data_IF_919052951991
#
_entry.id   IF_919052951991
#
_cell.length_a   1.000
_cell.length_b   1.000
_cell.length_c   1.000
_cell.angle_alpha   90.00
_cell.angle_beta   90.00
_cell.angle_gamma   90.00
#
_symmetry.space_group_name_H-M   'P 1'
#
loop_
_entity.id
_entity.type
_entity.pdbx_description
1 polymer ?
#
# COMPACT_ATOMS: atom_id res chain seq x y z
N UNK A 1 -25.24 -3.21 18.59
CA UNK A 1 -25.33 -3.53 17.67
C UNK A 1 -26.22 -3.26 17.12
N UNK A 2 -26.38 -1.83 16.32
CA UNK A 2 -27.21 -1.84 15.68
C UNK A 2 -27.67 -2.66 14.24
N UNK A 3 -28.64 -3.31 14.31
CA UNK A 3 -29.04 -4.09 13.13
C UNK A 3 -28.82 -3.21 12.06
N UNK A 4 -27.83 -3.23 11.08
CA UNK A 4 -27.51 -2.41 9.60
C UNK A 4 -28.62 -2.84 8.85
N UNK A 5 -29.22 -1.41 8.46
CA UNK A 5 -30.12 -1.08 7.67
C UNK A 5 -30.25 -2.42 6.25
N UNK A 6 -30.96 -2.81 5.54
CA UNK A 6 -31.12 -3.42 4.39
C UNK A 6 -29.95 -2.48 3.36
N UNK A 7 -30.71 -1.31 3.45
CA UNK A 7 -30.16 -0.21 2.39
C UNK A 7 -28.90 -0.09 2.48
N UNK A 8 -28.06 0.16 3.98
CA UNK A 8 -26.90 0.39 4.22
C UNK A 8 -25.92 -0.58 3.99
N UNK A 9 -25.98 -1.88 3.94
CA UNK A 9 -25.28 -3.15 3.82
C UNK A 9 -25.16 -3.12 2.23
N UNK A 10 -26.43 -2.95 1.15
CA UNK A 10 -26.46 -2.46 -0.16
C UNK A 10 -25.51 -1.60 -0.96
N UNK A 11 -25.68 -0.60 0.02
CA UNK A 11 -24.54 0.84 -0.13
C UNK A 11 -23.28 0.38 -0.14
N UNK A 12 -22.60 -0.64 0.73
CA UNK A 12 -21.61 -0.71 1.33
C UNK A 12 -21.34 -1.44 0.57
N UNK A 13 -21.75 -2.90 0.83
CA UNK A 13 -21.37 -3.34 -0.68
C UNK A 13 -21.07 -2.78 -2.47
N UNK A 14 -22.10 -1.80 -2.80
CA UNK A 14 -21.83 -0.96 -3.92
C UNK A 14 -20.69 -0.30 -3.71
N UNK A 15 -20.40 0.59 -3.02
CA UNK A 15 -19.39 1.60 -2.91
C UNK A 15 -18.14 0.24 -2.92
N UNK A 16 -18.07 -0.58 -2.06
CA UNK A 16 -16.71 -1.24 -1.63
C UNK A 16 -16.37 -1.91 -3.29
N UNK A 17 -17.32 -2.46 -4.01
CA UNK A 17 -17.59 -3.35 -5.56
C UNK A 17 -16.79 -2.49 -6.33
N UNK A 18 -17.23 -1.32 -6.26
CA UNK A 18 -16.92 0.27 -6.94
C UNK A 18 -15.02 0.32 -7.05
N UNK A 19 -14.88 0.53 -5.60
CA UNK A 19 -13.51 1.13 -5.60
C UNK A 19 -12.66 -0.06 -5.71
N UNK A 20 -12.87 -1.19 -4.81
CA UNK A 20 -12.23 -2.51 -5.55
C UNK A 20 -11.79 -2.49 -7.12
N UNK A 21 -13.04 -2.51 -7.61
CA UNK A 21 -13.24 -2.47 -9.53
C UNK A 21 -11.82 -1.29 -10.32
N UNK A 22 -12.63 -0.34 -9.29
CA UNK A 22 -11.33 0.86 -9.70
C UNK A 22 -9.82 0.65 -9.16
N UNK A 23 -9.59 -0.12 -8.08
CA UNK A 23 -8.53 0.01 -7.54
C UNK A 23 -7.70 -1.12 -8.45
N UNK A 24 -8.05 -2.43 -8.38
CA UNK A 24 -7.96 -3.50 -9.15
C UNK A 24 -7.40 -3.22 -10.30
N UNK A 25 -7.91 -2.38 -11.27
CA UNK A 25 -7.75 -1.55 -12.57
C UNK A 25 -6.79 -1.08 -12.60
N UNK A 26 -6.46 0.27 -11.32
CA UNK A 26 -5.19 0.53 -11.51
C UNK A 26 -4.09 0.13 -10.63
N UNK A 27 -4.52 -0.52 -10.02
CA UNK A 27 -3.19 -1.64 -10.01
C UNK A 27 -3.12 -2.32 -11.08
N UNK A 28 -3.92 -2.95 -11.71
CA UNK A 28 -3.05 -3.92 -12.81
C UNK A 28 -2.36 -2.79 -14.02
N UNK A 29 -2.91 -1.45 -13.97
CA UNK A 29 -2.57 -0.69 -15.21
C UNK A 29 -1.53 0.29 -14.88
N UNK A 30 -0.87 0.23 -13.76
CA UNK A 30 -0.13 1.42 -13.26
C UNK A 30 1.03 1.13 -11.83
N UNK A 31 0.56 -0.51 -11.54
CA UNK A 31 1.72 -0.87 -10.60
C UNK A 31 1.58 -0.54 -9.56
N UNK A 32 0.11 0.22 -8.86
CA UNK A 32 0.53 0.87 -7.86
C UNK A 32 0.15 0.51 -6.83
N UNK A 33 -0.45 -0.64 -6.76
CA UNK A 33 -0.66 -1.59 -5.50
C UNK A 33 -2.72 -1.41 -5.27
N UNK A 34 -3.36 -0.50 -5.82
CA UNK A 34 -4.56 0.06 -5.30
C UNK A 34 -5.19 1.33 -3.85
N UNK A 35 -4.30 0.81 -3.26
CA UNK A 35 -4.23 1.61 -2.20
C UNK A 35 -4.76 2.51 -1.46
N UNK A 36 -4.67 3.40 -2.16
CA UNK A 36 -4.74 4.94 -2.33
C UNK A 36 -6.14 4.93 -2.31
N UNK A 37 -6.18 4.10 -2.83
CA UNK A 37 -8.46 4.05 -3.30
C UNK A 37 -8.86 3.10 -2.16
N UNK A 38 -8.14 1.77 -1.75
CA UNK A 38 -8.60 0.58 -0.87
C UNK A 38 -8.91 1.48 0.40
N UNK A 39 -7.65 2.36 0.95
CA UNK A 39 -7.44 2.65 1.89
C UNK A 39 -8.45 3.35 2.67
N UNK A 40 -9.01 4.91 1.77
CA UNK A 40 -10.41 5.84 2.02
C UNK A 40 -11.92 5.16 2.11
N UNK A 41 -12.16 3.47 0.88
CA UNK A 41 -13.06 3.06 0.59
C UNK A 41 -13.13 2.27 1.98
N UNK A 42 -11.82 1.63 2.47
CA UNK A 42 -12.27 0.84 3.84
C UNK A 42 -12.26 1.53 5.24
N UNK A 43 -11.75 2.50 4.79
CA UNK A 43 -12.50 4.04 6.24
C UNK A 43 -13.72 4.39 6.30
N UNK A 44 -14.40 4.48 4.71
CA UNK A 44 -15.79 4.10 4.64
C UNK A 44 -16.28 3.15 5.23
N UNK A 45 -15.86 2.12 4.56
CA UNK A 45 -16.73 0.85 5.64
C UNK A 45 -16.35 0.85 6.92
N UNK A 46 -15.32 0.70 7.35
CA UNK A 46 -15.66 0.55 8.76
C UNK A 46 -16.07 1.72 9.91
N UNK A 47 -16.48 3.34 9.28
CA UNK A 47 -17.39 4.00 9.40
C UNK A 47 -19.10 3.67 9.43
N UNK A 48 -19.11 2.74 8.71
CA UNK A 48 -20.63 2.42 8.22
C UNK A 48 -21.05 1.16 9.43
N UNK A 49 -20.08 0.38 9.69
CA UNK A 49 -19.76 -0.60 10.42
C UNK A 49 -19.48 -0.29 11.57
N UNK A 50 -19.61 1.25 12.26
CA UNK A 50 -19.46 1.65 13.51
C UNK A 50 -18.12 0.87 14.16
N UNK A 51 -17.14 1.01 13.51
CA UNK A 51 -15.85 0.68 13.87
C UNK A 51 -15.20 1.77 15.03
N UNK A 52 -14.48 1.52 15.92
CA UNK A 52 -14.00 2.90 16.81
C UNK A 52 -13.15 3.92 15.95
N UNK A 53 -13.60 5.16 16.25
CA UNK A 53 -12.92 6.34 15.62
C UNK A 53 -11.03 6.15 15.59
N UNK A 54 -10.91 5.65 17.08
CA UNK A 54 -9.83 5.76 17.18
C UNK A 54 -8.67 4.83 16.83
N UNK A 55 -9.35 4.14 16.35
CA UNK A 55 -8.77 2.83 15.64
C UNK A 55 -8.95 2.50 13.86
N UNK A 56 -9.86 3.50 13.14
CA UNK A 56 -10.46 3.21 12.32
C UNK A 56 -9.38 3.15 11.11
N UNK A 57 -8.69 4.54 11.00
CA UNK A 57 -7.81 4.84 9.84
C UNK A 57 -6.53 3.59 9.80
N UNK A 58 -6.24 2.63 11.54
CA UNK A 58 -4.90 1.77 11.20
C UNK A 58 -5.67 0.77 10.61
N UNK A 59 -7.01 0.25 11.24
CA UNK A 59 -7.72 -1.38 10.26
C UNK A 59 -7.09 -0.66 9.48
N UNK A 60 -7.76 0.31 8.39
CA UNK A 60 -8.18 0.52 6.96
C UNK A 60 -6.42 0.51 6.25
N UNK A 61 -4.99 0.69 6.80
CA UNK A 61 -4.13 0.98 6.28
C UNK A 61 -4.01 -0.95 6.39
N UNK A 62 -3.76 -0.84 7.54
CA UNK A 62 -3.23 -2.24 7.89
C UNK A 62 -4.25 -3.53 7.11
N UNK A 63 -5.26 -3.55 7.26
CA UNK A 63 -6.27 -4.18 6.02
C UNK A 63 -5.77 -4.48 4.33
N UNK A 64 -6.16 -2.47 4.11
CA UNK A 64 -4.99 -2.97 2.95
C UNK A 64 -4.07 -2.91 2.38
N UNK A 65 -3.48 -3.48 3.49
CA UNK A 65 -2.02 -3.83 2.70
C UNK A 65 -1.99 -5.57 3.12
N UNK A 66 -3.26 -6.13 3.62
CA UNK A 66 -3.21 -7.56 3.29
C UNK A 66 -3.77 -7.57 2.49
N UNK A 67 -4.77 -7.12 1.68
CA UNK A 67 -5.55 -6.69 0.39
C UNK A 67 -4.08 -7.27 -0.50
N UNK A 68 -3.37 -5.94 -0.39
CA UNK A 68 -2.13 -6.22 -1.45
C UNK A 68 -1.31 -7.65 -1.85
N UNK A 69 -1.29 -8.15 -0.72
CA UNK A 69 -1.09 -9.45 -0.45
C UNK A 69 -1.03 -10.08 -1.84
N UNK A 70 -1.99 -10.84 -1.58
CA UNK A 70 -2.75 -11.63 -3.29
C UNK A 70 -2.19 -11.10 -4.16
N UNK A 71 -3.04 -9.75 -4.30
CA UNK A 71 -2.84 -9.06 -5.64
C UNK A 71 -1.46 -8.88 -5.58
N UNK A 72 -0.68 -8.67 -5.18
CA UNK A 72 1.06 -8.42 -5.48
C UNK A 72 1.88 -10.12 -6.10
N UNK A 73 1.11 -11.14 -5.67
CA UNK A 73 1.36 -12.38 -6.05
C UNK A 73 1.29 -12.45 -7.34
N UNK A 74 -0.31 -12.61 -7.67
CA UNK A 74 -0.81 -12.62 -8.91
C UNK A 74 0.06 -11.28 -10.00
N UNK A 75 -0.03 -10.62 -9.56
CA UNK A 75 0.77 -9.25 -10.33
C UNK A 75 1.99 -9.35 -10.60
N UNK A 76 3.14 -9.81 -9.68
CA UNK A 76 4.79 -10.22 -9.87
C UNK A 76 4.30 -11.82 -10.91
N UNK A 77 3.86 -12.69 -10.62
CA UNK A 77 3.63 -13.58 -11.24
C UNK A 77 3.75 -13.63 -12.98
N UNK A 78 2.47 -12.51 -12.86
CA UNK A 78 1.68 -12.15 -14.82
C UNK A 78 3.31 -11.89 -15.19
N UNK A 79 3.75 -10.66 -14.70
CA UNK A 79 4.91 -9.93 -15.32
C UNK A 79 6.21 -10.57 -15.23
N UNK A 80 6.34 -11.82 -14.35
CA UNK A 80 7.52 -12.89 -14.84
C UNK A 80 7.32 -13.77 -16.07
N UNK A 81 5.95 -13.59 -16.27
CA UNK A 81 6.04 -14.34 -17.57
C UNK A 81 6.34 -14.00 -18.90
N UNK A 82 6.90 -12.44 -18.74
CA UNK A 82 7.23 -11.33 -19.53
C UNK A 82 8.44 -10.74 -19.24
N UNK A 83 9.41 -11.57 -18.57
CA UNK A 83 10.72 -10.90 -17.92
C UNK A 83 10.74 -9.70 -17.41
N UNK A 84 9.74 -9.35 -17.31
CA UNK A 84 9.65 -7.48 -16.54
C UNK A 84 9.75 -7.89 -15.36
N UNK A 85 10.52 -8.79 -14.78
CA UNK A 85 11.02 -8.89 -12.98
C UNK A 85 12.67 -8.56 -12.95
N UNK A 86 12.79 -7.63 -12.12
CA UNK A 86 14.41 -7.13 -12.00
C UNK A 86 14.31 -7.65 -10.46
N UNK A 87 14.61 -9.33 -10.34
CA UNK A 87 15.10 -10.14 -8.93
C UNK A 87 16.08 -9.78 -8.29
N UNK A 88 17.57 -9.62 -9.17
CA UNK A 88 18.60 -8.20 -8.39
C UNK A 88 18.27 -7.01 -7.82
N UNK A 89 17.56 -6.18 -8.33
CA UNK A 89 16.98 -4.80 -7.79
C UNK A 89 15.90 -5.50 -6.68
N UNK A 90 15.38 -6.06 -6.60
CA UNK A 90 14.03 -6.85 -5.33
C UNK A 90 15.03 -6.86 -4.46
N UNK A 91 16.24 -7.70 -4.46
CA UNK A 91 17.28 -8.40 -3.23
C UNK A 91 18.25 -6.49 -2.74
N UNK A 92 18.49 -6.00 -3.71
CA UNK A 92 19.13 -4.73 -3.22
C UNK A 92 18.91 -3.93 -2.17
N UNK A 93 17.10 -3.85 -2.79
CA UNK A 93 16.55 -2.84 -1.84
C UNK A 93 15.57 -3.30 -0.84
N UNK A 94 16.03 -4.81 -0.92
CA UNK A 94 14.53 -5.09 0.12
C UNK A 94 14.83 -4.66 1.50
N UNK A 95 16.15 -4.82 2.16
CA UNK A 95 16.33 -4.89 3.33
C UNK A 95 16.29 -3.78 3.67
N UNK A 96 16.60 -2.49 3.00
CA UNK A 96 16.48 -0.92 3.04
C UNK A 96 14.62 -0.88 3.12
N UNK A 97 14.39 -1.25 2.53
CA UNK A 97 12.51 -1.19 2.22
C UNK A 97 12.06 -1.89 4.10
N UNK A 98 12.72 -2.61 4.25
CA UNK A 98 12.00 -3.58 5.05
C UNK A 98 12.27 -2.26 6.55
N UNK A 99 13.90 -2.09 6.64
CA UNK A 99 14.01 -0.87 7.68
C UNK A 99 13.02 0.03 7.06
N UNK A 100 12.25 0.52 6.02
CA UNK A 100 11.18 1.49 5.89
C UNK A 100 10.06 1.48 6.43
N UNK A 101 9.98 0.52 6.02
CA UNK A 101 8.70 -0.43 6.68
C UNK A 101 8.24 -0.48 8.47
N UNK A 102 9.26 -0.96 8.88
CA UNK A 102 9.51 -1.22 10.21
C UNK A 102 9.70 0.56 11.01
N UNK A 103 10.30 1.04 10.44
CA UNK A 103 10.07 2.71 10.81
C UNK A 103 8.45 3.48 10.76
N UNK A 104 7.51 3.36 9.74
CA UNK A 104 6.78 3.71 9.02
C UNK A 104 5.78 3.18 10.05
N UNK A 105 5.63 2.21 10.14
CA UNK A 105 4.76 1.43 11.07
C UNK A 105 4.83 1.72 12.61
N UNK A 106 5.93 1.90 13.11
CA UNK A 106 5.96 2.36 14.36
C UNK A 106 5.80 3.53 14.75
N UNK A 107 6.06 4.19 13.59
CA UNK A 107 4.99 5.87 13.75
C UNK A 107 3.83 5.50 13.28
N UNK A 108 3.24 4.74 12.44
CA UNK A 108 1.91 4.30 12.33
C UNK A 108 0.91 4.06 13.91
N UNK A 109 1.61 3.05 14.18
CA UNK A 109 0.75 2.43 15.25
C UNK A 109 1.19 3.85 16.76
N UNK A 110 1.85 5.13 16.62
CA UNK A 110 1.92 5.77 17.63
C UNK A 110 1.15 7.11 17.00
N UNK A 111 0.62 7.35 16.50
CA UNK A 111 -0.09 8.73 15.82
C UNK A 111 -1.34 8.06 16.19
N UNK A 112 -1.99 9.56 16.90
CA UNK A 112 -3.79 9.10 16.49
C UNK A 112 -4.05 9.39 14.99
N UNK A 113 -5.32 9.01 15.20
CA UNK A 113 -6.00 9.27 13.77
C UNK A 113 -6.59 9.92 13.03
N UNK A 114 -6.52 11.43 13.99
CA UNK A 114 -7.04 12.43 12.69
C UNK A 114 -5.34 13.02 12.44
N UNK A 115 -4.02 12.62 13.62
CA UNK A 115 -3.16 13.16 12.65
C UNK A 115 -2.49 12.00 11.86
N UNK A 116 -3.08 10.94 11.90
CA UNK A 116 -2.70 9.96 10.83
C UNK A 116 -3.82 10.05 9.25
N UNK A 117 -4.30 10.38 9.47
CA UNK A 117 -5.63 10.85 8.25
C UNK A 117 -4.86 12.23 7.60
N UNK A 118 -4.74 13.25 8.66
CA UNK A 118 -3.80 14.08 8.15
C UNK A 118 -2.95 13.64 7.20
N UNK A 119 -1.75 13.15 7.73
CA UNK A 119 -0.89 12.45 7.26
C UNK A 119 -1.08 11.91 6.25
N UNK A 120 -1.47 10.93 5.91
CA UNK A 120 -2.38 10.18 4.90
C UNK A 120 -2.63 11.25 3.43
N UNK A 121 -3.95 12.09 3.90
CA UNK A 121 -4.26 13.11 3.17
C UNK A 121 -3.09 14.09 2.06
N UNK A 122 -2.10 14.35 3.21
CA UNK A 122 -1.14 15.23 2.84
C UNK A 122 -0.21 14.14 1.67
N UNK A 123 -0.07 13.42 1.97
CA UNK A 123 1.11 12.04 1.32
C UNK A 123 0.36 12.25 -0.02
N UNK A 124 -1.23 11.26 0.22
CA UNK A 124 -1.77 11.24 -0.91
C UNK A 124 -1.53 12.22 -2.18
N UNK A 125 -2.05 14.12 -1.47
CA UNK A 125 -1.95 14.44 -2.19
C UNK A 125 -0.69 14.88 -2.92
N UNK A 126 0.42 15.26 -2.29
CA UNK A 126 1.90 15.03 -2.67
C UNK A 126 1.88 14.05 -4.11
N UNK A 127 1.83 12.54 -3.53
CA UNK A 127 1.69 11.20 -4.64
C UNK A 127 1.11 11.92 -5.89
N UNK A 128 -0.17 12.19 -5.40
CA UNK A 128 -1.06 12.75 -6.91
C UNK A 128 -0.50 13.70 -7.43
N UNK A 129 -0.01 14.72 -6.89
CA UNK A 129 0.31 16.31 -7.29
C UNK A 129 1.50 15.27 -8.42
N UNK A 130 2.43 14.75 -7.81
CA UNK A 130 4.07 13.93 -8.39
C UNK A 130 3.32 13.59 -9.79
N UNK A 131 2.40 12.67 -9.81
CA UNK A 131 1.63 11.67 -11.10
C UNK A 131 1.59 12.65 -11.94
N UNK A 132 0.56 13.94 -12.07
CA UNK A 132 0.16 14.69 -12.91
C UNK A 132 1.46 15.89 -13.57
N UNK A 133 2.55 16.22 -12.64
CA UNK A 133 3.44 16.72 -13.00
C UNK A 133 4.65 16.36 -13.36
N UNK A 134 5.03 15.37 -12.85
CA UNK A 134 5.62 13.84 -13.33
C UNK A 134 5.98 14.05 -14.92
N UNK A 135 6.96 14.64 -15.51
CA UNK A 135 7.20 14.29 -16.93
C UNK A 135 7.96 13.79 -16.97
N UNK A 136 8.42 12.37 -17.76
CA UNK A 136 8.69 11.38 -17.87
C UNK A 136 10.36 11.96 -18.61
N UNK A 137 11.72 12.34 -18.17
CA UNK A 137 12.75 12.07 -18.72
C UNK A 137 13.24 10.67 -19.25
N UNK A 138 12.55 10.46 -20.61
CA UNK A 138 13.44 9.39 -21.41
C UNK A 138 14.48 9.55 -21.41
N UNK A 139 15.71 8.95 -20.29
CA UNK A 139 16.97 8.36 -20.27
C UNK A 139 17.19 7.23 -21.71
N UNK A 140 17.78 8.11 -22.49
CA UNK A 140 18.08 6.94 -23.68
C UNK A 140 18.91 5.59 -23.62
N UNK A 141 19.52 5.30 -22.00
CA UNK A 141 20.20 4.29 -21.60
C UNK A 141 19.89 4.14 -19.99
N UNK A 142 19.57 2.97 -19.48
CA UNK A 142 19.47 3.16 -17.53
C UNK A 142 20.49 3.32 -17.49
N UNK A 143 20.08 4.32 -16.36
CA UNK A 143 21.55 4.60 -15.58
C UNK A 143 22.13 3.72 -14.45
N UNK A 144 23.02 2.71 -13.91
CA UNK A 144 23.23 2.06 -12.79
C UNK A 144 22.92 3.13 -11.36
N UNK A 145 21.79 2.22 -10.85
CA UNK A 145 21.32 2.98 -9.39
C UNK A 145 22.64 2.89 -8.55
N UNK A 146 23.15 4.28 -7.70
CA UNK A 146 24.06 4.00 -6.63
C UNK A 146 23.33 3.25 -5.54
N UNK A 147 24.35 2.46 -4.69
CA UNK A 147 24.09 1.97 -4.04
C UNK A 147 23.47 2.76 -2.77
N UNK A 148 24.30 4.06 -2.52
CA UNK A 148 23.53 5.13 -1.82
C UNK A 148 22.25 5.28 -2.16
N UNK A 149 22.02 5.64 -3.45
CA UNK A 149 20.39 6.51 -4.06
C UNK A 149 19.93 4.90 -3.81
N UNK A 150 20.03 3.81 -3.76
CA UNK A 150 19.18 2.16 -3.49
C UNK A 150 18.79 2.29 -1.85
N UNK A 151 19.89 2.62 -0.73
CA UNK A 151 19.44 2.73 0.11
C UNK A 151 18.43 3.76 0.82
N UNK A 152 18.73 5.09 0.54
CA UNK A 152 17.67 6.11 1.02
C UNK A 152 16.60 6.09 0.63
N UNK A 153 16.49 5.96 -1.20
CA UNK A 153 15.47 5.69 -1.78
C UNK A 153 14.40 4.25 -1.28
N UNK A 154 14.87 3.17 -0.67
CA UNK A 154 14.53 1.91 -0.42
C UNK A 154 14.00 2.04 0.89
N UNK A 155 14.51 2.69 1.65
CA UNK A 155 13.81 3.32 3.18
C UNK A 155 12.68 4.08 3.15
N UNK A 156 12.71 5.10 2.01
CA UNK A 156 11.65 6.20 2.03
C UNK A 156 10.53 6.13 1.25
N UNK A 157 10.80 4.92 0.46
CA UNK A 157 9.58 3.88 -0.49
C UNK A 157 9.07 3.47 0.77
N UNK A 158 9.82 2.53 1.63
CA UNK A 158 9.13 1.37 2.61
C UNK A 158 8.14 2.20 4.07
N UNK A 159 9.09 3.66 4.11
CA UNK A 159 8.36 4.25 5.25
C UNK A 159 6.95 4.97 4.41
N UNK A 160 7.05 5.29 3.55
CA UNK A 160 5.71 6.21 2.86
C UNK A 160 4.70 5.24 2.45
N UNK A 161 5.72 3.94 1.93
CA UNK A 161 4.06 3.08 1.57
C UNK A 161 3.82 2.64 2.42
N UNK A 162 3.68 2.27 3.50
CA UNK A 162 3.59 1.64 5.17
C UNK A 162 2.74 2.21 5.35
N UNK A 163 2.30 3.47 5.08
CA UNK A 163 2.07 4.34 5.97
C UNK A 163 0.28 4.80 4.92
N UNK A 164 1.10 4.68 4.02
CA UNK A 164 -0.07 5.12 2.81
C UNK A 164 -0.97 3.81 2.43
N UNK A 165 -0.49 2.65 3.36
CA UNK A 165 -1.52 1.29 2.84
C UNK A 165 -0.76 0.96 1.07
N UNK A 166 -0.39 1.29 0.73
CA UNK A 166 -0.01 0.84 -0.57
C UNK A 166 0.94 -0.01 -0.77
N UNK A 167 1.54 -0.73 -2.42
CA UNK A 167 2.59 -1.60 -2.19
C UNK A 167 3.82 -1.29 -3.03
N UNK A 168 4.03 -0.05 -2.08
CA UNK A 168 4.99 0.34 -3.03
C UNK A 168 5.24 1.06 -4.54
N UNK A 169 4.33 0.53 -5.07
CA UNK A 169 4.36 0.41 -6.66
C UNK A 169 4.51 1.94 -7.54
N UNK A 170 3.62 2.78 -6.49
CA UNK A 170 3.74 4.51 -6.76
C UNK A 170 4.30 5.34 -6.29
N UNK A 171 5.50 4.65 -6.00
CA UNK A 171 6.97 5.44 -5.55
C UNK A 171 7.95 4.53 -6.48
N UNK A 172 7.98 3.48 -6.92
CA UNK A 172 8.81 2.91 -6.74
C UNK A 172 8.87 2.89 -8.49
N UNK A 173 7.74 2.99 -9.13
CA UNK A 173 8.00 2.99 -10.80
C UNK A 173 8.32 4.16 -11.09
N UNK A 174 7.77 5.45 -10.41
CA UNK A 174 8.90 7.01 -11.23
C UNK A 174 10.01 6.44 -10.70
N UNK A 175 10.53 6.18 -9.53
CA UNK A 175 11.74 6.29 -9.02
C UNK A 175 12.55 5.58 -10.10
N UNK A 176 12.37 4.46 -10.62
CA UNK A 176 13.18 3.15 -11.58
C UNK A 176 13.18 4.03 -13.15
N UNK A 177 11.94 4.70 -13.06
CA UNK A 177 12.14 5.19 -14.42
C UNK A 177 12.31 7.01 -14.48
N UNK A 178 13.30 7.21 -13.37
CA UNK A 178 14.55 8.19 -13.33
C UNK A 178 15.64 7.81 -13.45
N UNK A 179 15.81 6.53 -13.37
CA UNK A 179 17.18 5.86 -13.83
C UNK A 179 16.80 5.49 -15.63
N UNK A 180 16.22 5.31 -15.68
CA UNK A 180 15.92 5.23 -17.78
C UNK A 180 15.52 3.52 -17.80
N UNK A 181 14.89 3.29 -16.49
CA UNK A 181 14.68 1.72 -16.71
C UNK A 181 12.95 1.70 -17.17
N UNK A 182 12.75 0.87 -18.50
CA UNK A 182 11.77 0.26 -19.00
C UNK A 182 10.46 0.09 -18.41
N UNK A 183 9.24 0.77 -18.59
CA UNK A 183 7.83 0.75 -18.24
C UNK A 183 7.39 -0.23 -17.84
N UNK A 184 7.80 -1.39 -18.15
CA UNK A 184 7.21 -3.13 -18.13
C UNK A 184 8.00 -3.23 -17.32
N UNK A 185 9.61 -3.34 -16.96
CA UNK A 185 10.51 -3.74 -15.49
C UNK A 185 9.82 -2.80 -14.97
N UNK A 186 9.98 -1.76 -14.61
CA UNK A 186 9.52 -0.73 -13.64
C UNK A 186 8.66 -1.26 -13.13
N UNK A 187 7.14 -1.51 -13.72
CA UNK A 187 5.74 -2.08 -13.18
C UNK A 187 6.36 -3.50 -12.42
N UNK A 188 7.03 -4.61 -13.47
CA UNK A 188 6.85 -6.11 -12.88
C UNK A 188 7.60 -5.77 -11.55
N UNK A 189 8.92 -5.11 -11.62
CA UNK A 189 9.89 -5.30 -10.52
C UNK A 189 9.23 -4.32 -9.19
N UNK A 190 8.36 -3.40 -9.45
CA UNK A 190 7.31 -2.69 -8.22
C UNK A 190 6.30 -3.69 -7.58
N UNK A 191 6.01 -4.50 -8.34
CA UNK A 191 4.50 -5.34 -8.07
C UNK A 191 5.49 -6.38 -6.96
N UNK A 192 7.06 -6.60 -7.45
CA UNK A 192 7.98 -7.66 -6.76
C UNK A 192 8.34 -6.91 -4.98
N UNK A 193 8.55 -5.47 -5.27
CA UNK A 193 8.78 -4.71 -4.31
C UNK A 193 7.16 -4.29 -3.30
N UNK A 194 6.15 -4.37 -4.03
CA UNK A 194 4.88 -4.39 -2.93
C UNK A 194 4.36 -5.52 -2.31
N UNK A 195 4.68 -6.92 -2.91
CA UNK A 195 4.62 -7.74 -2.01
C UNK A 195 5.46 -7.87 -0.85
N UNK A 196 6.53 -7.66 -0.86
CA UNK A 196 7.32 -7.85 0.43
C UNK A 196 7.11 -6.35 1.60
N UNK A 197 6.69 -4.87 0.85
CA UNK A 197 6.21 -4.12 1.86
C UNK A 197 4.38 -4.36 2.22
N UNK A 198 3.85 -5.13 1.24
CA UNK A 198 2.63 -5.70 1.81
C UNK A 198 2.53 -6.62 3.13
N UNK A 199 3.59 -7.82 2.79
CA UNK A 199 4.05 -9.10 3.82
C UNK A 199 4.41 -8.22 4.99
N UNK A 200 5.71 -7.98 4.86
CA UNK A 200 5.93 -6.88 6.31
C UNK A 200 4.96 -5.99 6.95
N UNK A 201 4.62 -5.00 5.94
CA UNK A 201 3.60 -4.27 6.71
C UNK A 201 2.33 -4.49 7.36
N UNK A 202 1.52 -5.94 6.52
CA UNK A 202 0.75 -6.29 7.34
C UNK A 202 1.05 -7.31 8.46
N UNK A 203 2.67 -8.04 8.99
CA UNK A 203 2.91 -8.57 10.20
C UNK A 203 3.22 -7.25 11.25
N UNK A 204 3.63 -6.15 10.79
CA UNK A 204 3.75 -4.90 11.23
C UNK A 204 2.98 -4.35 12.21
N UNK A 205 1.98 -4.49 11.42
CA UNK A 205 0.74 -3.41 11.66
C UNK A 205 -0.32 -4.35 12.28
N UNK A 206 -0.53 -5.85 12.19
CA UNK A 206 -0.68 -6.92 13.25
C UNK A 206 -0.43 -7.16 14.71
N UNK A 207 0.93 -6.72 14.74
CA UNK A 207 1.90 -6.98 15.86
C UNK A 207 1.51 -5.41 16.55
N UNK A 208 1.69 -4.58 16.21
CA UNK A 208 1.26 -3.27 16.25
C UNK A 208 0.03 -3.09 17.09
N UNK A 209 -0.74 -3.42 16.59
CA UNK A 209 -2.26 -3.69 16.79
C UNK A 209 -2.09 -4.41 18.10
N UNK A 210 -1.62 -5.35 18.19
CA UNK A 210 -1.77 -6.10 19.49
C UNK A 210 -1.19 -5.86 20.66
N UNK A 211 -0.13 -4.77 20.43
CA UNK A 211 0.85 -4.13 21.45
C UNK A 211 0.48 -3.15 21.93
N UNK A 212 -0.10 -1.84 21.17
CA UNK A 212 -0.22 -0.76 21.42
C UNK A 212 -1.57 -0.61 22.12
N UNK A 213 -3.22 -1.02 21.35
CA UNK A 213 -3.91 -0.92 21.26
C UNK A 213 -4.85 -2.06 22.11
N UNK A 214 -4.19 -3.38 22.09
CA UNK A 214 -4.67 -4.51 22.43
C UNK A 214 -6.30 -4.72 22.02
N UNK A 215 -6.27 -4.26 20.28
CA UNK A 215 -7.44 -4.27 19.95
C UNK A 215 -8.15 -5.81 19.90
N UNK A 216 -9.26 -5.58 20.01
CA UNK A 216 -10.07 -7.19 20.29
C UNK A 216 -11.12 -6.85 19.29
N UNK A 217 -11.77 -6.00 18.23
CA UNK A 217 -12.61 -5.72 17.45
C UNK A 217 -12.77 -7.30 16.34
N UNK A 218 -13.84 -7.67 16.21
CA UNK A 218 -14.64 -8.72 15.89
C UNK A 218 -13.44 -9.01 14.36
N UNK A 219 -13.31 -10.31 14.05
CA UNK A 219 -12.60 -10.52 12.86
C UNK A 219 -11.54 -9.98 12.89
N UNK A 220 -10.92 -9.19 14.00
CA UNK A 220 -9.43 -8.68 13.57
C UNK A 220 -8.22 -8.88 14.57
N UNK A 221 -7.26 -8.86 13.70
CA UNK A 221 -5.61 -9.56 14.05
C UNK A 221 -5.00 -8.11 14.48
N UNK A 222 -4.70 -7.43 15.75
CA UNK A 222 -4.28 -6.19 15.49
C UNK A 222 -4.59 -5.11 14.50
N UNK A 223 -4.44 -4.06 13.52
CA UNK A 223 -4.77 -3.95 12.82
C UNK A 223 -5.19 -3.99 11.67
N UNK A 224 -5.24 -5.55 11.31
CA UNK A 224 -5.68 -6.03 10.18
C UNK A 224 -7.11 -6.65 10.51
N UNK A 225 -8.30 -6.48 9.51
CA UNK A 225 -9.29 -6.82 9.24
C UNK A 225 -9.92 -8.18 8.73
N UNK A 226 -9.64 -9.14 8.93
CA UNK A 226 -9.99 -10.42 8.11
C UNK A 226 -11.13 -10.34 7.35
N UNK A 227 -12.31 -9.75 7.73
CA UNK A 227 -13.59 -10.06 7.01
C UNK A 227 -13.11 -9.27 5.49
N UNK A 228 -12.69 -8.05 5.61
CA UNK A 228 -12.83 -6.93 4.86
C UNK A 228 -11.75 -7.43 3.71
N UNK A 229 -11.30 -8.69 4.12
CA UNK A 229 -9.62 -8.64 3.00
C UNK A 229 -10.15 -9.21 1.38
N UNK A 230 -11.35 -10.00 1.53
CA UNK A 230 -11.84 -10.39 0.43
C UNK A 230 -12.37 -9.54 -0.56
N UNK A 231 -12.43 -7.97 -0.53
CA UNK A 231 -12.81 -7.16 -1.47
C UNK A 231 -11.71 -6.76 -2.61
#
# INVERSE_FOLDING_TARGET
METLDINEIINLLFVLSIAASVAGFMAGLLGVGGGIIIVPALYYAFTVLDFDIATRMHLSVGTSLAIIIPTSIISTKTHMEYDAVDFKLIKSFGIFILLGVIAGTFLAVNLKTPAFILFFSIMAFIVGLFFIFFREQLLKNPKMISDSAKNISGVIIGFISVLLGIGGGSLMVPFMRTFGYDIRRSIGTAAGVGFLIAVFGTITMITGGKIVDNINTPFSLGYVNLSLIHI
#
